data_IF_842425854543
#
_entry.id   IF_842425854543
#
_cell.length_a   1.000
_cell.length_b   1.000
_cell.length_c   1.000
_cell.angle_alpha   90.00
_cell.angle_beta   90.00
_cell.angle_gamma   90.00
#
_symmetry.space_group_name_H-M   'P 1'
#
loop_
_entity.id
_entity.type
_entity.pdbx_description
1 polymer ?
#
# COMPACT_ATOMS: atom_id res chain seq x y z
N UNK A 1 -4.75 30.59 -1.63
CA UNK A 1 -4.56 29.81 -3.23
C UNK A 1 -6.23 30.29 -3.94
N UNK A 2 -7.82 30.74 -3.55
CA UNK A 2 -8.61 31.01 -4.34
C UNK A 2 -8.39 32.69 -4.85
N UNK A 3 -8.09 33.22 -4.59
CA UNK A 3 -8.49 34.71 -4.68
C UNK A 3 -7.23 34.81 -6.32
N UNK A 4 -6.42 33.72 -6.70
CA UNK A 4 -5.20 33.91 -7.40
C UNK A 4 -5.87 33.55 -8.53
N UNK A 5 -6.51 32.81 -8.43
CA UNK A 5 -7.45 31.62 -9.77
C UNK A 5 -8.61 32.52 -10.26
N UNK A 6 -8.81 32.98 -9.30
CA UNK A 6 -10.08 34.18 -9.81
C UNK A 6 -9.46 35.07 -10.31
N UNK A 7 -8.67 35.80 -10.31
CA UNK A 7 -8.13 36.95 -10.68
C UNK A 7 -7.78 36.75 -11.92
N UNK A 8 -7.25 35.37 -12.56
CA UNK A 8 -6.81 35.18 -13.76
C UNK A 8 -7.62 34.40 -14.73
N UNK A 9 -8.89 33.93 -13.79
CA UNK A 9 -10.08 33.43 -14.73
C UNK A 9 -10.75 34.58 -15.11
N UNK A 10 -11.21 35.68 -14.80
CA UNK A 10 -11.81 36.76 -15.30
C UNK A 10 -11.13 37.42 -16.28
N UNK A 11 -10.03 37.84 -16.08
CA UNK A 11 -9.46 37.84 -18.01
C UNK A 11 -9.48 36.90 -18.97
N UNK A 12 -9.73 35.96 -18.37
CA UNK A 12 -9.21 34.93 -19.51
C UNK A 12 -10.85 34.97 -19.71
N UNK A 13 -11.77 35.10 -19.47
CA UNK A 13 -13.27 34.98 -19.66
C UNK A 13 -13.33 36.00 -20.51
N UNK A 14 -12.68 37.78 -20.64
CA UNK A 14 -13.18 38.23 -20.96
C UNK A 14 -12.50 38.28 -22.53
N UNK A 15 -10.94 38.16 -22.42
CA UNK A 15 -10.32 38.06 -23.98
C UNK A 15 -10.73 36.97 -24.88
N UNK A 16 -10.87 35.81 -24.28
CA UNK A 16 -11.47 34.73 -24.84
C UNK A 16 -12.47 34.70 -25.25
N UNK A 17 -13.60 34.80 -24.95
CA UNK A 17 -14.90 34.82 -25.23
C UNK A 17 -15.78 36.29 -25.44
N UNK A 18 -15.07 36.92 -25.20
CA UNK A 18 -15.40 38.05 -25.70
C UNK A 18 -16.75 39.03 -24.75
N UNK A 19 -16.62 37.80 -23.80
CA UNK A 19 -17.88 38.35 -22.50
C UNK A 19 -17.89 39.95 -22.25
N UNK A 20 -18.90 40.52 -21.77
CA UNK A 20 -18.53 42.04 -20.75
C UNK A 20 -17.49 41.50 -19.21
N UNK A 21 -16.95 42.49 -18.70
CA UNK A 21 -16.69 42.57 -17.55
C UNK A 21 -17.62 42.00 -16.63
N UNK A 22 -19.00 42.14 -16.55
CA UNK A 22 -20.20 41.60 -15.77
C UNK A 22 -20.04 40.33 -16.07
N UNK A 23 -20.28 39.74 -16.93
CA UNK A 23 -20.57 37.88 -17.34
C UNK A 23 -19.45 37.12 -17.39
N UNK A 24 -18.38 38.32 -17.56
CA UNK A 24 -17.50 37.38 -17.09
C UNK A 24 -17.07 37.00 -15.48
N UNK A 25 -17.28 38.08 -14.63
CA UNK A 25 -17.90 38.00 -12.95
C UNK A 25 -18.13 36.94 -12.84
N UNK A 26 -19.09 37.39 -13.08
CA UNK A 26 -21.06 36.46 -13.12
C UNK A 26 -20.16 34.23 -13.37
N UNK A 27 -19.85 34.78 -14.30
CA UNK A 27 -19.79 33.08 -14.67
C UNK A 27 -18.24 32.68 -13.83
N UNK A 28 -16.72 33.64 -14.05
CA UNK A 28 -15.72 33.35 -13.14
C UNK A 28 -15.35 32.65 -11.50
N UNK A 29 -16.49 33.69 -10.76
CA UNK A 29 -16.41 33.12 -9.76
C UNK A 29 -16.65 31.60 -9.16
N UNK A 30 -18.31 31.45 -9.78
CA UNK A 30 -18.64 29.90 -9.68
C UNK A 30 -17.60 28.84 -9.89
N UNK A 31 -17.28 29.43 -11.03
CA UNK A 31 -16.19 28.24 -11.32
C UNK A 31 -14.95 28.18 -10.35
N UNK A 32 -14.72 29.48 -10.25
CA UNK A 32 -13.40 29.49 -8.78
C UNK A 32 -13.58 28.81 -7.92
N UNK A 33 -14.76 28.96 -7.56
CA UNK A 33 -15.30 28.51 -5.88
C UNK A 33 -15.80 27.13 -6.28
N UNK A 34 -15.93 26.18 -7.30
CA UNK A 34 -16.21 24.97 -7.74
C UNK A 34 -14.99 23.98 -7.87
N UNK A 35 -14.31 25.01 -8.55
CA UNK A 35 -12.67 24.62 -9.05
C UNK A 35 -12.07 23.77 -7.64
N UNK A 36 -11.92 24.92 -6.41
CA UNK A 36 -11.89 25.15 -5.25
C UNK A 36 -12.04 23.63 -4.70
N UNK A 37 -13.85 23.48 -4.82
CA UNK A 37 -14.37 22.62 -3.91
C UNK A 37 -14.04 21.34 -4.46
N UNK A 38 -13.99 21.07 -5.54
CA UNK A 38 -13.28 20.00 -6.47
C UNK A 38 -12.25 19.49 -6.27
N UNK A 39 -11.26 20.61 -6.58
CA UNK A 39 -10.05 20.36 -6.20
C UNK A 39 -9.12 20.04 -4.69
N UNK A 40 -9.91 21.05 -4.04
CA UNK A 40 -8.83 21.70 -2.82
C UNK A 40 -9.93 20.80 -1.91
N UNK A 41 -10.85 21.56 -1.11
CA UNK A 41 -11.95 20.63 -0.22
C UNK A 41 -12.21 19.28 -0.41
N UNK A 42 -12.85 18.83 -1.44
CA UNK A 42 -13.28 17.47 -1.45
C UNK A 42 -12.25 16.20 -1.77
N UNK A 43 -11.17 16.42 -2.39
CA UNK A 43 -10.42 15.44 -1.93
C UNK A 43 -9.29 15.41 -0.54
N UNK A 44 -9.31 17.16 -0.05
CA UNK A 44 -8.98 16.46 1.54
C UNK A 44 -9.94 15.87 2.36
N UNK A 45 -11.01 16.01 2.28
CA UNK A 45 -12.52 15.82 2.99
C UNK A 45 -12.26 14.47 3.04
N UNK A 46 -12.21 13.59 1.75
CA UNK A 46 -12.35 12.09 1.44
C UNK A 46 -10.85 11.41 2.18
N UNK A 47 -9.58 12.24 2.00
CA UNK A 47 -8.26 11.74 2.96
C UNK A 47 -8.78 12.27 4.26
N UNK A 48 -9.18 12.75 4.75
CA UNK A 48 -9.56 13.12 6.28
C UNK A 48 -10.46 12.17 6.87
N UNK A 49 -11.47 11.82 5.92
CA UNK A 49 -12.58 11.34 6.67
C UNK A 49 -12.10 8.85 6.14
N UNK A 50 -11.62 8.93 5.21
CA UNK A 50 -10.97 7.68 5.31
C UNK A 50 -9.76 7.22 6.29
N UNK A 51 -8.61 8.38 6.51
CA UNK A 51 -8.06 8.29 7.65
C UNK A 51 -8.75 7.71 9.03
N UNK A 52 -9.88 9.00 9.12
CA UNK A 52 -10.59 9.02 10.72
C UNK A 52 -11.15 7.81 10.73
N UNK A 53 -12.12 7.43 9.80
CA UNK A 53 -12.95 5.92 9.66
C UNK A 53 -12.14 4.66 9.95
N UNK A 54 -10.84 4.43 9.29
CA UNK A 54 -10.18 3.32 9.16
C UNK A 54 -9.64 3.32 10.45
N UNK A 55 -8.90 4.02 11.52
CA UNK A 55 -8.72 3.99 12.69
C UNK A 55 -9.39 4.49 13.98
N UNK A 56 -10.53 4.78 13.43
CA UNK A 56 -11.64 5.37 14.92
C UNK A 56 -11.50 4.12 15.92
N UNK A 57 -11.58 4.68 17.14
CA UNK A 57 -10.91 3.68 18.44
C UNK A 57 -9.60 2.96 18.79
N UNK A 58 -8.88 3.45 17.33
CA UNK A 58 -7.71 3.14 18.03
C UNK A 58 -7.08 4.06 18.87
N UNK A 59 -6.34 2.96 19.53
CA UNK A 59 -5.39 3.43 20.51
C UNK A 59 -3.97 2.86 20.10
N UNK A 60 -2.98 3.81 20.62
CA UNK A 60 -1.48 3.01 20.59
C UNK A 60 -0.85 3.79 21.91
N UNK A 61 -0.55 2.74 22.39
CA UNK A 61 0.21 2.83 23.73
C UNK A 61 2.08 2.42 23.23
N UNK A 62 3.10 3.58 23.86
CA UNK A 62 4.18 3.34 23.27
C UNK A 62 4.86 3.21 24.74
N UNK A 63 5.60 2.15 25.05
CA UNK A 63 5.78 1.87 25.97
C UNK A 63 7.38 1.98 26.09
N UNK A 64 8.34 2.80 26.61
CA UNK A 64 9.72 3.24 26.46
C UNK A 64 10.90 2.49 27.06
N UNK A 65 9.79 2.56 28.38
CA UNK A 65 11.11 1.54 29.00
C UNK A 65 10.71 -0.17 28.82
N UNK A 66 10.17 -0.44 28.34
CA UNK A 66 10.08 -2.35 27.67
C UNK A 66 10.14 -2.11 26.65
N UNK A 67 10.34 -1.10 25.54
CA UNK A 67 10.16 -0.80 24.02
C UNK A 67 9.08 -1.57 23.31
N UNK A 68 7.78 -1.67 23.68
CA UNK A 68 7.20 -1.76 23.15
C UNK A 68 6.08 -1.32 23.31
N UNK A 69 5.20 -1.62 21.67
CA UNK A 69 3.71 -0.72 21.32
C UNK A 69 2.91 -1.75 21.48
N UNK A 70 1.92 -1.12 21.97
CA UNK A 70 0.56 -1.78 22.28
C UNK A 70 0.11 -0.76 21.33
N UNK A 71 -1.33 -1.75 21.09
CA UNK A 71 -2.14 -1.34 19.85
C UNK A 71 -3.56 -1.93 19.82
N UNK A 72 -4.20 -1.53 20.34
CA UNK A 72 -5.74 -1.17 21.31
C UNK A 72 -7.00 -0.94 20.09
N UNK A 73 -7.81 -1.39 19.42
CA UNK A 73 -9.20 -0.74 19.18
C UNK A 73 -10.46 -2.08 19.78
N UNK A 74 -10.65 -3.14 18.76
CA UNK A 74 -11.78 -4.21 19.12
C UNK A 74 -10.56 -5.59 19.77
N UNK A 75 -9.22 -5.77 19.37
CA UNK A 75 -8.86 -6.22 19.61
C UNK A 75 -7.43 -5.97 20.87
N UNK A 76 -6.43 -6.47 21.45
CA UNK A 76 -5.54 -6.03 21.93
C UNK A 76 -4.10 -6.58 21.60
N UNK A 77 -3.30 -6.27 21.08
CA UNK A 77 -2.05 -6.45 20.61
C UNK A 77 -0.88 -5.72 21.67
N UNK A 78 0.35 -6.99 21.70
CA UNK A 78 1.74 -6.31 21.99
C UNK A 78 2.88 -6.45 21.49
N UNK A 79 3.45 -5.93 21.01
CA UNK A 79 4.93 -6.27 20.03
C UNK A 79 6.21 -5.34 20.89
N UNK A 80 7.23 -6.00 20.49
CA UNK A 80 8.74 -5.21 20.72
C UNK A 80 8.72 -4.49 19.54
N UNK A 81 9.99 -3.17 19.90
CA UNK A 81 10.16 -2.44 18.96
C UNK A 81 10.91 -3.25 17.30
N UNK A 82 11.93 -4.19 18.28
CA UNK A 82 12.97 -4.62 17.37
C UNK A 82 12.55 -5.91 16.60
N UNK A 83 11.46 -6.06 16.76
CA UNK A 83 10.31 -7.18 16.01
C UNK A 83 9.42 -6.67 15.14
N UNK A 84 9.15 -5.38 14.85
CA UNK A 84 8.25 -4.73 13.61
C UNK A 84 9.13 -4.35 12.25
N UNK A 85 8.59 -4.16 11.36
CA UNK A 85 8.92 -3.69 9.89
C UNK A 85 7.85 -3.03 10.06
N UNK A 86 8.66 -1.33 9.73
CA UNK A 86 7.93 -0.52 9.82
C UNK A 86 8.27 0.07 8.20
N UNK A 87 6.90 0.46 7.43
CA UNK A 87 6.61 0.99 6.57
C UNK A 87 5.74 2.17 6.66
N UNK A 88 6.66 3.57 5.95
CA UNK A 88 6.12 4.62 6.15
C UNK A 88 5.44 4.86 4.57
N UNK A 89 4.24 5.21 4.67
CA UNK A 89 3.11 5.74 3.14
C UNK A 89 3.05 7.07 3.04
N UNK A 90 3.95 7.76 2.67
CA UNK A 90 3.73 9.10 2.75
C UNK A 90 3.36 10.30 1.25
N UNK A 91 2.57 11.10 1.12
CA UNK A 91 2.54 11.92 0.17
C UNK A 91 4.17 12.33 -0.62
N UNK A 92 3.63 11.97 -2.31
CA UNK A 92 5.10 12.15 -2.56
C UNK A 92 5.92 13.67 -2.61
N UNK A 93 4.45 14.06 -2.59
CA UNK A 93 5.45 15.66 -2.23
C UNK A 93 6.72 15.84 -1.26
N UNK A 94 6.32 15.08 -0.17
CA UNK A 94 7.53 14.51 0.66
C UNK A 94 9.22 14.14 -0.35
N UNK A 95 8.35 13.47 -0.93
CA UNK A 95 10.08 13.13 -2.02
C UNK A 95 11.00 14.44 -2.59
N UNK A 96 10.49 15.38 -2.42
CA UNK A 96 10.97 16.89 -2.98
C UNK A 96 12.50 16.63 -1.87
N UNK A 97 12.23 16.69 -0.68
CA UNK A 97 13.58 16.64 0.20
C UNK A 97 14.39 15.83 -0.38
N UNK A 98 14.28 14.41 -0.84
CA UNK A 98 15.42 13.65 -1.30
C UNK A 98 16.14 13.84 -2.58
N UNK A 99 14.89 14.30 -4.08
CA UNK A 99 15.17 14.11 -5.29
C UNK A 99 15.27 16.03 -5.97
N UNK A 100 15.01 16.62 -5.04
CA UNK A 100 14.33 18.28 -5.38
C UNK A 100 14.04 18.34 -6.91
N UNK A 101 13.08 17.89 -6.90
CA UNK A 101 12.62 17.80 -8.23
C UNK A 101 11.01 18.62 -7.93
N UNK A 102 10.87 19.61 -7.17
CA UNK A 102 10.16 20.76 -6.97
C UNK A 102 8.38 20.36 -7.25
N UNK A 103 7.89 18.91 -6.41
CA UNK A 103 6.46 18.92 -6.39
C UNK A 103 6.23 19.46 -6.34
N UNK A 104 4.70 20.03 -6.43
CA UNK A 104 3.76 20.82 -5.81
C UNK A 104 3.65 20.17 -4.68
N UNK A 105 2.71 20.83 -3.45
CA UNK A 105 2.21 20.75 -2.53
C UNK A 105 0.32 20.09 -2.87
N UNK A 106 0.11 18.88 -2.20
CA UNK A 106 -1.45 18.83 -2.79
C UNK A 106 -1.89 18.90 -1.45
N UNK A 107 -3.35 19.12 -1.61
CA UNK A 107 -4.33 19.54 -0.12
C UNK A 107 -4.58 18.36 0.84
N UNK A 108 -3.70 16.95 0.49
CA UNK A 108 -3.51 16.44 1.38
C UNK A 108 -2.39 15.44 1.55
N UNK A 109 -1.64 16.46 0.72
CA UNK A 109 -0.07 16.48 1.58
C UNK A 109 0.61 16.16 2.88
N UNK A 110 -0.53 16.50 3.80
CA UNK A 110 -0.41 16.23 5.26
C UNK A 110 -0.73 14.80 5.36
N UNK A 111 -1.34 14.21 4.77
CA UNK A 111 -2.26 12.81 5.55
C UNK A 111 -1.08 11.75 4.90
N UNK A 112 -0.56 11.04 6.08
CA UNK A 112 0.49 9.96 5.68
C UNK A 112 0.00 8.71 6.95
N UNK A 113 0.49 7.33 6.58
CA UNK A 113 -0.32 6.03 7.43
C UNK A 113 1.31 5.74 7.53
N UNK A 114 1.69 4.85 8.74
CA UNK A 114 2.53 3.66 8.59
C UNK A 114 2.02 2.49 8.52
N UNK A 115 2.54 1.41 8.16
CA UNK A 115 2.29 -0.38 8.22
C UNK A 115 3.07 -0.84 8.89
N UNK A 116 2.84 -1.39 10.21
CA UNK A 116 3.38 -2.26 10.61
C UNK A 116 3.33 -3.32 10.85
N UNK A 117 4.08 -3.99 10.33
CA UNK A 117 4.56 -5.39 9.64
C UNK A 117 5.30 -6.54 11.48
N UNK A 118 4.52 -7.21 11.60
CA UNK A 118 4.31 -8.38 12.75
C UNK A 118 5.30 -10.02 12.01
N UNK A 119 6.38 -10.75 12.63
CA UNK A 119 6.70 -11.60 12.74
C UNK A 119 5.68 -12.90 12.49
N UNK A 120 4.59 -12.31 13.05
CA UNK A 120 2.99 -13.44 12.55
C UNK A 120 2.24 -12.94 11.72
N UNK A 121 3.08 -12.03 10.52
CA UNK A 121 2.36 -11.79 9.44
C UNK A 121 1.15 -10.97 9.57
N UNK A 122 0.60 -10.46 10.89
CA UNK A 122 -0.07 -9.54 10.99
C UNK A 122 0.27 -7.99 10.43
N UNK A 123 -0.51 -7.01 9.80
CA UNK A 123 -0.55 -5.84 9.32
C UNK A 123 -1.43 -4.69 10.40
N UNK A 124 -0.87 -3.78 10.57
CA UNK A 124 -1.75 -2.64 11.30
C UNK A 124 -1.51 -1.22 10.48
N UNK A 125 -1.95 -0.50 9.83
CA UNK A 125 -2.25 0.12 8.93
C UNK A 125 -2.48 1.95 10.15
N UNK A 126 -1.42 2.35 10.21
CA UNK A 126 -1.65 3.01 11.25
C UNK A 126 -1.65 5.14 10.47
N UNK A 127 -2.84 5.38 10.62
CA UNK A 127 -2.92 6.71 10.43
C UNK A 127 -1.85 7.90 10.64
N UNK A 128 -1.57 9.11 10.67
CA UNK A 128 -0.66 10.31 11.02
C UNK A 128 -2.04 11.04 11.87
N UNK A 129 -3.06 10.69 11.88
CA UNK A 129 -3.91 11.46 12.66
C UNK A 129 -4.05 10.53 14.24
N UNK A 130 -3.76 9.24 14.58
CA UNK A 130 -3.65 8.74 15.50
C UNK A 130 -2.70 8.71 16.14
N UNK A 131 -1.61 8.83 15.59
CA UNK A 131 0.40 9.08 15.85
C UNK A 131 0.81 9.83 14.97
N UNK A 132 1.61 10.32 14.84
CA UNK A 132 2.93 11.14 13.86
C UNK A 132 3.85 9.95 13.93
N UNK A 133 3.97 10.06 12.57
CA UNK A 133 5.42 9.42 12.05
C UNK A 133 6.78 10.23 13.02
N UNK A 134 6.53 11.30 13.75
CA UNK A 134 7.67 12.07 14.32
C UNK A 134 7.69 11.62 15.41
N UNK A 135 6.00 10.87 16.21
CA UNK A 135 6.59 10.72 17.19
C UNK A 135 6.70 9.02 17.91
N UNK A 136 7.16 8.28 16.42
CA UNK A 136 7.08 7.02 16.80
C UNK A 136 8.59 6.80 17.31
N UNK A 137 9.70 5.86 18.44
CA UNK A 137 10.45 6.02 18.39
C UNK A 137 11.28 4.79 17.79
N UNK A 138 10.75 4.41 16.51
CA UNK A 138 11.38 3.68 15.45
C UNK A 138 11.45 4.07 14.42
N UNK A 139 12.74 3.89 13.80
CA UNK A 139 12.78 4.01 12.28
C UNK A 139 11.83 3.70 11.45
N UNK A 140 11.84 4.07 10.23
CA UNK A 140 11.10 3.53 9.17
C UNK A 140 11.74 2.51 8.56
N UNK A 141 11.86 1.19 8.34
CA UNK A 141 12.48 0.30 7.28
C UNK A 141 12.12 0.54 6.15
N UNK A 142 11.19 1.18 5.31
CA UNK A 142 11.01 1.34 3.74
C UNK A 142 10.33 2.28 4.10
N UNK A 143 10.17 3.69 3.30
CA UNK A 143 9.70 4.56 2.71
C UNK A 143 9.04 4.65 1.40
N UNK A 144 7.64 4.92 1.37
CA UNK A 144 6.64 4.70 0.11
C UNK A 144 6.17 5.74 -0.05
N UNK A 145 5.99 6.19 -1.25
CA UNK A 145 5.51 7.74 -1.43
C UNK A 145 4.83 7.10 -2.88
N UNK A 146 3.61 7.73 -2.79
CA UNK A 146 2.59 8.01 -3.04
C UNK A 146 1.35 9.12 -3.63
N UNK A 147 1.13 9.27 -4.65
CA UNK A 147 0.13 10.78 -5.05
C UNK A 147 -0.93 10.55 -4.28
N UNK A 148 -1.60 9.67 -4.07
CA UNK A 148 -2.57 9.70 -2.78
C UNK A 148 -2.89 8.65 -1.95
N UNK A 149 -2.14 8.64 -0.92
CA UNK A 149 -1.92 7.66 -0.05
C UNK A 149 -3.21 7.20 1.03
N UNK A 150 -4.02 6.92 -0.28
CA UNK A 150 -5.11 5.92 1.16
C UNK A 150 -4.80 4.90 1.77
N UNK A 151 -5.06 5.31 2.95
CA UNK A 151 -5.39 4.27 4.11
C UNK A 151 -5.70 2.87 3.23
N UNK A 152 -5.21 2.02 4.32
CA UNK A 152 -5.69 0.46 4.24
C UNK A 152 -6.45 0.08 5.20
N UNK A 153 -7.20 -1.31 5.11
CA UNK A 153 -7.98 -1.47 6.68
C UNK A 153 -6.90 -1.45 7.92
N UNK A 154 -7.72 -1.25 8.82
CA UNK A 154 -6.56 -0.41 9.93
C UNK A 154 -5.41 -2.25 10.63
N UNK A 155 -6.28 -3.05 9.82
CA UNK A 155 -5.84 -4.86 10.73
C UNK A 155 -5.82 -5.82 9.43
N UNK A 156 -5.06 -6.26 8.88
CA UNK A 156 -4.93 -7.25 7.64
C UNK A 156 -3.75 -8.95 8.66
N UNK A 157 -4.61 -10.07 9.03
CA UNK A 157 -4.16 -11.30 9.20
C UNK A 157 -3.72 -11.93 7.61
N UNK A 158 -2.98 -11.52 7.55
CA UNK A 158 -1.59 -12.08 5.96
C UNK A 158 -1.56 -13.58 6.16
N UNK A 159 -1.84 -14.39 7.39
CA UNK A 159 -1.17 -15.72 7.37
C UNK A 159 -2.52 -16.45 6.57
N UNK A 160 -3.59 -16.08 7.06
CA UNK A 160 -4.63 -16.86 6.19
C UNK A 160 -4.10 -16.87 4.35
N UNK A 161 -3.92 -15.94 3.98
CA UNK A 161 -3.51 -15.56 2.75
C UNK A 161 -2.17 -16.49 2.18
N UNK A 162 -1.49 -16.32 3.07
CA UNK A 162 -0.77 -17.09 3.12
C UNK A 162 -0.34 -18.93 2.49
N UNK A 163 -1.39 -19.23 3.63
CA UNK A 163 -1.86 -20.76 4.30
C UNK A 163 -2.52 -21.02 2.85
N UNK A 164 -3.42 -19.88 1.95
CA UNK A 164 -4.57 -20.71 1.09
C UNK A 164 -3.34 -20.44 0.10
N UNK A 165 -2.34 -19.16 -0.30
CA UNK A 165 -1.81 -19.68 -1.51
C UNK A 165 -0.87 -20.83 -1.17
N UNK A 166 -0.07 -21.30 -0.29
CA UNK A 166 0.39 -22.27 -0.27
C UNK A 166 -0.43 -23.85 -0.58
N UNK A 167 -1.08 -23.93 -0.49
CA UNK A 167 -2.04 -24.52 0.07
C UNK A 167 -2.49 -24.84 -1.95
N UNK A 168 -3.30 -23.37 -2.48
CA UNK A 168 -3.15 -23.77 -3.75
C UNK A 168 -1.79 -24.22 -4.99
N UNK A 169 -0.86 -23.41 -4.34
CA UNK A 169 0.48 -24.40 -4.97
C UNK A 169 1.18 -25.28 -5.12
N UNK A 170 0.45 -26.10 -3.58
CA UNK A 170 0.67 -27.43 -3.58
C UNK A 170 -0.49 -28.21 -4.59
N UNK A 171 -1.56 -27.56 -4.52
CA UNK A 171 -2.51 -28.68 -5.51
C UNK A 171 -2.02 -28.21 -6.94
N UNK A 172 -1.64 -27.13 -7.36
CA UNK A 172 -1.17 -26.96 -8.80
C UNK A 172 -0.04 -28.19 -8.73
N UNK A 173 1.04 -27.99 -8.09
CA UNK A 173 2.24 -28.96 -7.88
C UNK A 173 1.74 -30.76 -8.04
N UNK A 174 0.83 -30.92 -7.33
CA UNK A 174 0.20 -32.03 -7.08
C UNK A 174 -0.80 -32.38 -8.39
N UNK A 175 -1.52 -31.55 -9.45
CA UNK A 175 -1.70 -31.64 -10.52
C UNK A 175 -0.73 -31.49 -11.81
N UNK A 176 0.34 -31.52 -11.66
CA UNK A 176 1.45 -31.79 -12.54
C UNK A 176 2.25 -32.66 -11.93
N UNK A 177 2.33 -33.53 -10.79
CA UNK A 177 3.06 -34.48 -10.26
C UNK A 177 2.03 -35.83 -10.80
N UNK A 178 0.61 -35.59 -11.25
CA UNK A 178 -0.06 -36.42 -11.21
C UNK A 178 -0.27 -36.40 -13.08
N UNK A 179 0.03 -35.21 -13.94
CA UNK A 179 0.06 -35.26 -15.08
C UNK A 179 1.72 -36.03 -15.85
N UNK A 180 2.66 -36.49 -14.64
CA UNK A 180 3.90 -36.75 -14.65
C UNK A 180 3.93 -37.92 -14.39
N UNK A 181 2.83 -38.80 -13.54
CA UNK A 181 3.03 -40.26 -12.79
C UNK A 181 3.68 -41.02 -13.44
N UNK A 182 2.89 -41.11 -14.99
CA UNK A 182 3.73 -42.51 -16.08
C UNK A 182 4.92 -42.44 -16.65
N UNK A 183 5.86 -41.45 -16.42
CA UNK A 183 7.04 -40.87 -16.64
C UNK A 183 7.85 -41.52 -15.84
N UNK A 184 9.03 -42.21 -16.24
CA UNK A 184 10.18 -43.07 -15.99
C UNK A 184 11.69 -42.06 -15.24
N UNK A 185 11.84 -42.58 -14.47
CA UNK A 185 12.75 -41.66 -13.56
C UNK A 185 14.09 -41.32 -14.96
N UNK A 186 14.30 -42.08 -15.39
CA UNK A 186 15.30 -41.33 -16.89
C UNK A 186 14.70 -40.24 -17.69
N UNK A 187 13.29 -40.27 -17.97
CA UNK A 187 12.43 -39.41 -18.72
C UNK A 187 12.65 -38.21 -18.10
N UNK A 188 11.82 -38.22 -16.33
CA UNK A 188 12.22 -37.08 -15.58
C UNK A 188 13.20 -35.96 -15.49
N UNK A 189 14.27 -37.16 -15.46
CA UNK A 189 15.97 -36.43 -15.12
C UNK A 189 16.37 -35.73 -16.44
N UNK A 190 15.79 -36.43 -17.88
CA UNK A 190 16.18 -35.67 -19.30
C UNK A 190 15.34 -34.47 -19.35
N UNK A 191 14.01 -34.72 -18.94
CA UNK A 191 12.98 -33.28 -18.81
C UNK A 191 13.48 -32.24 -17.74
N UNK A 192 14.00 -32.54 -16.58
CA UNK A 192 14.94 -31.28 -15.81
C UNK A 192 16.24 -31.02 -16.42
N UNK A 193 17.05 -31.46 -17.10
CA UNK A 193 17.69 -31.20 -18.26
C UNK A 193 17.71 -29.98 -18.84
N UNK A 194 16.42 -29.86 -19.09
CA UNK A 194 15.71 -28.49 -20.27
C UNK A 194 15.45 -27.88 -19.09
N UNK A 195 15.85 -26.84 -18.51
CA UNK A 195 15.09 -26.01 -17.40
C UNK A 195 14.43 -24.86 -17.90
N UNK A 196 14.96 -24.42 -19.33
CA UNK A 196 14.56 -23.31 -20.56
C UNK A 196 13.23 -23.55 -20.55
N UNK A 197 12.65 -24.80 -20.85
CA UNK A 197 11.81 -25.47 -21.54
C UNK A 197 10.23 -25.56 -20.63
N UNK A 198 10.36 -25.44 -19.13
CA UNK A 198 9.29 -25.69 -18.23
C UNK A 198 9.43 -24.02 -16.79
N UNK A 199 8.25 -24.00 -16.85
CA UNK A 199 7.74 -22.90 -15.49
C UNK A 199 8.25 -23.42 -14.06
N UNK A 200 8.19 -22.57 -13.38
CA UNK A 200 8.70 -23.23 -11.92
C UNK A 200 8.21 -24.13 -10.77
N UNK A 201 6.45 -24.47 -11.64
CA UNK A 201 5.69 -25.56 -10.62
C UNK A 201 6.20 -26.72 -11.39
N UNK A 202 6.53 -26.85 -12.58
CA UNK A 202 6.14 -28.22 -13.27
C UNK A 202 7.59 -29.11 -12.57
N UNK A 203 8.55 -28.18 -12.81
CA UNK A 203 9.79 -28.46 -12.34
C UNK A 203 9.98 -28.81 -10.95
N UNK A 204 9.52 -27.96 -9.91
CA UNK A 204 9.42 -28.73 -8.41
C UNK A 204 8.30 -30.07 -8.45
N UNK A 205 7.33 -29.99 -9.25
CA UNK A 205 6.69 -31.47 -9.33
C UNK A 205 7.59 -32.34 -9.55
N UNK A 206 8.03 -32.33 -10.81
CA UNK A 206 9.44 -33.22 -11.46
C UNK A 206 10.14 -33.66 -10.41
N UNK A 207 10.99 -32.53 -9.75
CA UNK A 207 11.80 -33.32 -8.86
C UNK A 207 11.47 -33.80 -7.61
N UNK A 208 10.15 -33.12 -6.96
CA UNK A 208 9.51 -34.02 -6.10
C UNK A 208 9.08 -35.35 -6.30
N UNK A 209 8.45 -35.93 -7.55
CA UNK A 209 8.05 -36.83 -8.01
C UNK A 209 9.69 -37.50 -8.22
N UNK A 210 10.44 -37.43 -8.42
CA UNK A 210 12.07 -37.92 -8.73
C UNK A 210 12.34 -38.33 -7.51
N UNK A 211 12.11 -37.51 -6.55
CA UNK A 211 12.61 -38.10 -5.22
C UNK A 211 11.91 -39.27 -4.36
N UNK A 212 10.39 -39.46 -4.58
CA UNK A 212 9.49 -40.15 -4.12
C UNK A 212 9.91 -41.86 -4.93
N UNK A 213 10.14 -41.90 -6.28
CA UNK A 213 10.20 -43.06 -7.23
C UNK A 213 11.76 -43.31 -6.52
N UNK A 214 12.75 -42.44 -6.69
CA UNK A 214 14.09 -43.07 -5.36
C UNK A 214 14.12 -43.58 -4.38
N UNK A 215 12.85 -42.98 -3.60
CA UNK A 215 12.84 -43.42 -2.28
C UNK A 215 12.27 -45.12 -2.37
N UNK A 216 11.16 -44.72 -3.05
CA UNK A 216 10.50 -46.50 -3.67
C UNK A 216 11.23 -47.61 -3.67
N UNK A 217 12.62 -47.33 -3.90
CA UNK A 217 13.22 -48.49 -4.88
C UNK A 217 14.35 -49.15 -3.52
N UNK A 218 14.81 -48.30 -2.47
CA UNK A 218 15.29 -48.71 -1.42
C UNK A 218 14.26 -49.21 0.13
#
# INVERSE_FOLDING_TARGET
MLPILSVLAIPLAHYRNGWNWEKAVEYAVPVTISSFLVLGVIPNLIMHLTHYFSNRNLSILIECEEKKIRIQKDLKFSYKWNELTIILNTPIYHKNKVDNRNRWETPWSNYSFFTLITPDNKEFNISSIVLSPSELPIEPTEIKYSLWPSIKPWYVNRQIEIDCNQKHKRERINGWKQKFSDLTVEELKSMLGRPKDYDELPKIAMEELLKEKVTDIC
#
